data_IF_532537229892
#
_entry.id   IF_532537229892
#
_cell.length_a   1.000
_cell.length_b   1.000
_cell.length_c   1.000
_cell.angle_alpha   90.00
_cell.angle_beta   90.00
_cell.angle_gamma   90.00
#
_symmetry.space_group_name_H-M   'P 1'
#
loop_
_entity.id
_entity.type
_entity.pdbx_description
1 polymer ?
#
# COMPACT_ATOMS: atom_id res chain seq x y z
N UNK A 1 9.25 8.36 -13.49
CA UNK A 1 9.77 7.74 -11.95
C UNK A 1 8.79 7.60 -11.09
N UNK A 2 7.66 8.49 -11.05
CA UNK A 2 6.37 8.31 -10.30
C UNK A 2 5.33 7.71 -10.44
N UNK A 3 4.70 6.86 -11.69
CA UNK A 3 4.75 6.08 -11.80
C UNK A 3 5.23 4.57 -12.10
N UNK A 4 6.45 4.66 -12.33
CA UNK A 4 7.14 3.34 -11.70
C UNK A 4 7.05 3.04 -10.54
N UNK A 5 7.19 3.83 -9.52
CA UNK A 5 7.22 3.07 -8.20
C UNK A 5 5.74 3.28 -8.06
N UNK A 6 4.85 3.75 -8.65
CA UNK A 6 3.35 3.31 -8.65
C UNK A 6 3.33 1.57 -8.86
N UNK A 7 3.59 1.22 -9.90
CA UNK A 7 3.25 0.28 -10.77
C UNK A 7 4.01 -0.55 -10.22
N UNK A 8 5.34 -0.51 -9.56
CA UNK A 8 6.41 -1.14 -9.00
C UNK A 8 5.82 -1.63 -7.38
N UNK A 9 5.30 -1.04 -6.52
CA UNK A 9 4.84 -1.23 -5.54
C UNK A 9 3.49 -1.74 -5.51
N UNK A 10 2.71 -1.40 -6.13
CA UNK A 10 1.50 -2.29 -6.54
C UNK A 10 1.65 -3.79 -6.87
N UNK A 11 2.95 -4.16 -8.32
CA UNK A 11 2.88 -5.67 -8.08
C UNK A 11 3.80 -6.34 -7.00
N UNK A 12 4.54 -5.42 -6.27
CA UNK A 12 5.06 -6.13 -4.96
C UNK A 12 4.19 -6.99 -3.93
N UNK A 13 3.29 -5.69 -3.76
CA UNK A 13 1.60 -6.20 -3.15
C UNK A 13 0.70 -7.55 -3.29
N UNK A 14 0.79 -7.41 -4.69
CA UNK A 14 0.40 -8.54 -5.81
C UNK A 14 0.81 -9.93 -5.58
N UNK A 15 2.49 -9.69 -5.67
CA UNK A 15 3.52 -10.76 -5.67
C UNK A 15 3.52 -11.27 -4.02
N UNK A 16 3.32 -10.34 -2.98
CA UNK A 16 3.11 -10.76 -1.74
C UNK A 16 1.65 -11.46 -1.45
N UNK A 17 0.61 -11.26 -2.17
CA UNK A 17 -0.72 -11.97 -1.54
C UNK A 17 -0.76 -13.52 -2.38
N UNK A 18 0.04 -13.71 -3.62
CA UNK A 18 0.53 -14.81 -3.88
C UNK A 18 0.76 -15.50 -2.74
N UNK A 19 2.03 -15.19 -1.85
CA UNK A 19 2.86 -15.64 -1.27
C UNK A 19 2.13 -15.99 -0.08
N UNK A 20 1.65 -14.78 0.88
CA UNK A 20 0.84 -15.04 2.44
C UNK A 20 -0.49 -14.13 2.37
N UNK A 21 -0.78 -14.52 3.32
CA UNK A 21 -2.23 -13.48 3.43
C UNK A 21 -2.72 -12.20 3.06
N UNK A 22 -3.45 -11.78 2.48
CA UNK A 22 -3.59 -10.41 2.40
C UNK A 22 -4.16 -9.68 3.70
N UNK A 23 -3.98 -10.24 4.84
CA UNK A 23 -3.65 -9.28 6.11
C UNK A 23 -2.33 -9.19 6.55
N UNK A 24 -1.84 -10.07 6.49
CA UNK A 24 -0.35 -9.98 6.73
C UNK A 24 0.37 -8.85 5.57
N UNK A 25 0.35 -8.92 4.52
CA UNK A 25 0.59 -8.26 3.83
C UNK A 25 -0.27 -6.85 4.03
N UNK A 26 -1.13 -6.51 4.24
CA UNK A 26 -1.76 -5.34 5.04
C UNK A 26 -1.08 -4.91 6.66
N UNK A 27 -1.36 -5.98 7.38
CA UNK A 27 -0.05 -5.33 8.28
C UNK A 27 1.28 -4.86 7.68
N UNK A 28 2.18 -6.11 6.94
CA UNK A 28 3.38 -5.27 6.76
C UNK A 28 3.50 -3.89 6.62
N UNK A 29 2.69 -3.54 5.62
CA UNK A 29 2.31 -2.59 4.93
C UNK A 29 2.19 -1.29 6.05
N UNK A 30 1.89 -1.68 7.52
CA UNK A 30 1.33 -0.63 8.27
C UNK A 30 2.34 0.48 8.63
N UNK A 31 3.54 -0.84 8.15
CA UNK A 31 4.90 0.19 8.78
C UNK A 31 5.05 1.52 7.69
N UNK A 32 4.38 1.57 6.65
CA UNK A 32 4.99 3.17 5.99
C UNK A 32 5.02 4.54 6.66
N UNK A 33 4.48 4.91 7.70
CA UNK A 33 4.81 5.77 8.52
C UNK A 33 6.15 5.77 9.30
N UNK A 34 6.97 4.79 9.54
CA UNK A 34 8.35 4.66 9.83
C UNK A 34 9.19 4.99 8.66
N UNK A 35 9.03 4.14 7.55
CA UNK A 35 9.91 4.78 6.59
C UNK A 35 9.41 6.64 6.10
N UNK A 36 8.20 6.51 6.24
CA UNK A 36 8.61 8.06 5.97
C UNK A 36 9.03 8.56 6.86
N UNK A 37 8.78 8.70 8.07
CA UNK A 37 9.83 9.33 8.84
C UNK A 37 11.41 9.14 8.81
N UNK A 38 11.91 7.87 8.38
CA UNK A 38 13.37 7.42 7.72
C UNK A 38 13.84 8.26 6.64
N UNK A 39 12.97 8.14 5.60
CA UNK A 39 12.53 8.69 4.72
C UNK A 39 13.15 10.62 4.61
N UNK A 40 12.49 10.72 5.53
CA UNK A 40 12.35 12.34 5.55
C UNK A 40 13.00 12.75 6.34
N UNK A 41 13.84 12.53 7.59
CA UNK A 41 15.11 12.37 7.61
C UNK A 41 16.29 12.30 6.52
N UNK A 42 16.16 11.58 6.12
CA UNK A 42 17.67 11.17 4.89
C UNK A 42 17.50 11.88 3.82
N UNK A 43 15.88 12.55 3.12
CA UNK A 43 15.88 13.34 2.32
C UNK A 43 15.95 14.59 2.45
N UNK A 44 15.01 15.11 3.31
CA UNK A 44 14.86 16.54 3.95
C UNK A 44 15.39 16.63 5.06
N UNK A 45 16.21 16.14 5.75
CA UNK A 45 16.54 16.49 7.28
C UNK A 45 15.91 16.51 8.22
N UNK A 46 14.71 16.35 7.73
CA UNK A 46 13.63 16.83 8.90
C UNK A 46 13.38 15.86 9.86
N UNK A 47 13.29 17.38 11.82
CA UNK A 47 13.12 16.50 12.68
C UNK A 47 11.74 16.47 13.08
N UNK A 48 10.84 15.44 13.92
CA UNK A 48 9.49 15.53 13.79
C UNK A 48 9.90 15.01 15.41
N UNK A 49 8.62 15.44 16.27
CA UNK A 49 8.54 15.42 17.68
C UNK A 49 8.92 14.14 18.15
N UNK A 50 9.18 14.21 19.65
CA UNK A 50 9.12 12.82 20.40
C UNK A 50 7.69 12.42 20.61
N UNK A 51 6.65 12.71 20.09
CA UNK A 51 5.13 12.38 20.32
C UNK A 51 5.24 11.05 19.09
N UNK A 52 6.17 12.11 17.45
CA UNK A 52 5.78 11.12 16.35
C UNK A 52 6.64 9.65 16.54
N UNK A 53 7.73 10.07 17.25
CA UNK A 53 9.05 8.59 17.08
C UNK A 53 8.36 7.72 18.46
N UNK A 54 7.13 8.10 19.58
CA UNK A 54 6.85 7.28 20.46
C UNK A 54 5.57 6.52 20.01
N UNK A 55 5.04 7.43 18.82
CA UNK A 55 3.86 6.09 18.21
C UNK A 55 4.35 4.96 16.86
N UNK A 56 5.53 5.49 16.53
CA UNK A 56 6.32 5.05 15.72
C UNK A 56 6.64 3.28 16.50
N UNK A 57 7.29 3.12 17.61
CA UNK A 57 7.46 1.91 18.34
C UNK A 57 6.39 0.74 18.38
N UNK A 58 5.42 1.23 18.55
CA UNK A 58 4.34 0.09 18.23
C UNK A 58 3.94 -0.23 17.35
N UNK A 59 3.80 0.83 16.03
CA UNK A 59 3.68 0.55 14.52
C UNK A 59 4.71 -0.87 14.38
N UNK A 60 5.99 -0.51 14.79
CA UNK A 60 7.45 -1.23 14.42
C UNK A 60 6.95 -2.44 14.91
N UNK A 61 6.80 -2.58 16.20
CA UNK A 61 6.50 -3.59 17.18
C UNK A 61 5.46 -4.87 16.85
N UNK A 62 3.80 -3.86 16.57
CA UNK A 62 3.29 -4.89 15.67
C UNK A 62 3.51 -5.53 14.44
N UNK A 63 4.24 -4.91 13.15
CA UNK A 63 4.53 -5.51 12.17
C UNK A 63 5.95 -6.55 12.37
N UNK A 64 6.54 -6.50 13.11
CA UNK A 64 7.39 -7.46 13.35
C UNK A 64 7.08 -8.78 14.15
N UNK A 65 6.20 -8.84 14.97
CA UNK A 65 5.15 -9.54 15.53
C UNK A 65 4.36 -10.07 14.75
N UNK A 66 3.73 -9.39 13.98
CA UNK A 66 2.67 -10.38 12.79
C UNK A 66 3.65 -11.20 11.95
N UNK A 67 4.42 -10.30 11.23
CA UNK A 67 5.25 -11.27 10.61
C UNK A 67 6.68 -12.20 11.53
N UNK A 68 6.96 -12.10 12.36
CA UNK A 68 7.64 -13.53 13.34
C UNK A 68 6.38 -14.63 12.96
N UNK A 69 5.61 -14.23 13.88
CA UNK A 69 4.47 -15.30 14.20
C UNK A 69 3.83 -16.28 12.73
N UNK A 70 4.16 -15.62 11.28
CA UNK A 70 3.99 -16.48 10.03
C UNK A 70 4.75 -16.62 9.31
N UNK A 71 6.00 -16.68 9.52
CA UNK A 71 8.07 -16.55 8.91
C UNK A 71 8.44 -17.67 9.30
N UNK A 72 8.09 -18.30 10.50
CA UNK A 72 8.14 -19.81 11.06
C UNK A 72 7.89 -20.85 10.42
N UNK A 73 6.75 -20.70 9.35
CA UNK A 73 6.29 -21.55 8.66
C UNK A 73 6.38 -21.95 7.22
N UNK A 74 7.54 -21.07 6.65
CA UNK A 74 7.56 -21.21 5.41
C UNK A 74 8.58 -20.45 4.42
N UNK A 75 9.47 -20.56 3.89
CA UNK A 75 10.50 -20.32 3.19
C UNK A 75 9.68 -18.91 1.96
N UNK A 76 8.21 -19.61 1.52
CA UNK A 76 7.52 -18.97 0.49
C UNK A 76 7.46 -17.52 1.48
N UNK A 77 6.92 -18.06 2.72
CA UNK A 77 5.97 -16.29 3.61
C UNK A 77 7.37 -15.61 3.87
N UNK A 78 8.78 -16.06 4.12
CA UNK A 78 9.33 -14.70 3.82
C UNK A 78 10.03 -14.17 3.32
N UNK A 79 9.56 -14.87 1.98
CA UNK A 79 9.84 -13.33 -0.03
C UNK A 79 8.18 -13.11 0.34
N UNK A 80 6.92 -13.54 0.87
CA UNK A 80 6.18 -12.62 0.65
C UNK A 80 6.09 -11.30 1.62
N UNK A 81 6.58 -11.70 2.89
CA UNK A 81 6.32 -10.60 3.53
C UNK A 81 7.95 -9.44 3.44
N UNK A 82 8.87 -10.16 2.58
CA UNK A 82 9.50 -8.94 2.21
C UNK A 82 9.16 -8.23 1.08
N UNK A 83 8.44 -9.14 -0.02
CA UNK A 83 7.76 -8.05 -1.10
C UNK A 83 6.71 -7.28 -0.66
N UNK A 84 5.88 -7.37 0.42
CA UNK A 84 5.60 -6.86 1.13
C UNK A 84 5.74 -4.87 1.89
N UNK A 85 6.78 -5.41 2.45
CA UNK A 85 7.57 -4.79 2.90
C UNK A 85 8.34 -3.87 2.23
N UNK A 86 8.94 -4.06 1.44
CA UNK A 86 9.07 -3.76 -0.17
C UNK A 86 8.35 -2.67 -0.85
N UNK A 87 7.16 -3.84 -0.66
CA UNK A 87 6.25 -2.06 -1.18
C UNK A 87 5.58 -1.01 -0.40
N UNK A 88 5.55 -1.29 0.51
CA UNK A 88 5.47 0.03 1.61
C UNK A 88 6.63 0.83 1.72
N UNK A 89 7.82 1.03 1.56
CA UNK A 89 8.87 1.64 0.92
C UNK A 89 8.96 2.57 -0.27
N UNK A 90 8.19 1.17 -0.87
CA UNK A 90 8.27 2.28 -2.75
C UNK A 90 7.16 3.04 -2.54
N UNK A 91 5.88 2.52 -1.91
CA UNK A 91 5.06 3.52 -1.76
C UNK A 91 4.97 4.37 -1.02
N UNK A 92 5.89 5.08 -0.21
CA UNK A 92 6.32 6.51 0.35
C UNK A 92 7.55 6.84 -0.20
N UNK A 93 8.12 6.08 -0.69
CA UNK A 93 8.86 6.96 -2.27
C UNK A 93 8.10 7.70 -3.06
N UNK A 94 7.13 6.89 -3.46
CA UNK A 94 5.90 7.68 -4.63
C UNK A 94 5.33 8.53 -4.00
N UNK A 95 4.58 8.41 -2.56
CA UNK A 95 3.70 9.64 -2.10
C UNK A 95 4.95 10.92 -2.00
N UNK A 96 5.95 10.41 -1.21
CA UNK A 96 7.20 11.85 -1.06
C UNK A 96 7.12 12.15 -2.57
N UNK A 97 7.53 11.58 -3.39
CA UNK A 97 8.05 12.42 -4.70
C UNK A 97 6.87 12.81 -5.44
N UNK A 98 5.28 12.63 -5.05
CA UNK A 98 4.33 12.84 -5.40
C UNK A 98 4.18 14.42 -4.77
N UNK A 99 4.74 14.24 -3.52
CA UNK A 99 4.40 15.80 -2.62
C UNK A 99 5.41 16.81 -3.54
N UNK A 100 6.72 16.36 -3.50
CA UNK A 100 7.96 16.99 -3.94
C UNK A 100 7.64 17.48 -5.09
N UNK A 101 6.79 17.01 -6.13
CA UNK A 101 6.34 17.59 -7.62
C UNK A 101 5.02 18.75 -6.89
N UNK A 102 4.28 18.69 -6.62
CA UNK A 102 3.21 19.32 -6.48
C UNK A 102 3.83 20.50 -5.55
N UNK A 103 4.84 20.58 -4.51
CA UNK A 103 5.23 21.78 -3.36
C UNK A 103 6.30 22.43 -4.62
N UNK A 104 7.02 21.81 -5.80
CA UNK A 104 7.57 22.48 -6.51
C UNK A 104 6.77 23.74 -8.02
N UNK A 105 5.50 22.91 -7.90
CA UNK A 105 4.48 23.39 -8.77
C UNK A 105 5.12 23.17 -10.54
N UNK A 106 5.76 22.01 -10.05
CA UNK A 106 5.71 21.28 -11.53
C UNK A 106 5.31 21.27 -12.36
N UNK A 107 4.21 20.20 -11.02
CA UNK A 107 2.80 20.23 -12.03
C UNK A 107 1.71 20.75 -10.72
N UNK A 108 0.48 21.43 -11.42
CA UNK A 108 -0.22 22.94 -10.43
C UNK A 108 -1.12 21.77 -9.73
N UNK A 109 -1.87 20.66 -10.29
CA UNK A 109 -2.89 20.21 -9.70
C UNK A 109 -2.62 18.40 -9.07
N UNK A 110 -3.01 18.38 -7.92
CA UNK A 110 -3.08 17.05 -7.27
C UNK A 110 -4.06 15.79 -8.20
N UNK A 111 -5.09 16.57 -8.74
CA UNK A 111 -5.82 16.05 -9.76
C UNK A 111 -4.93 15.41 -10.81
N UNK A 112 -4.65 16.56 -11.58
CA UNK A 112 -3.49 16.31 -12.95
C UNK A 112 -2.69 15.61 -12.75
N UNK A 113 -1.82 15.39 -11.48
CA UNK A 113 -1.37 14.41 -11.10
C UNK A 113 -1.59 13.01 -10.93
N UNK A 114 -2.64 12.92 -10.45
CA UNK A 114 -3.48 11.58 -11.18
C UNK A 114 -3.42 10.87 -12.14
N UNK A 115 -4.26 11.60 -13.07
CA UNK A 115 -4.50 11.64 -14.44
C UNK A 115 -3.31 11.44 -15.27
N UNK A 116 -2.63 12.00 -15.12
CA UNK A 116 -1.48 11.47 -15.93
C UNK A 116 -0.36 10.39 -15.70
N UNK A 117 -0.40 10.37 -14.00
CA UNK A 117 0.74 9.07 -13.40
C UNK A 117 -0.65 8.22 -14.52
N UNK A 118 -1.80 7.83 -14.17
CA UNK A 118 -2.65 6.97 -14.24
C UNK A 118 -2.53 6.68 -15.77
N UNK A 119 -2.59 7.68 -16.66
CA UNK A 119 -2.07 6.96 -18.46
C UNK A 119 -0.56 6.53 -17.90
N UNK A 120 0.47 6.88 -17.38
CA UNK A 120 1.74 6.86 -17.93
C UNK A 120 1.67 5.13 -17.30
N UNK A 121 1.12 5.05 -16.00
CA UNK A 121 1.02 3.76 -15.56
C UNK A 121 -0.08 2.87 -16.51
N UNK A 122 -0.82 2.74 -17.13
CA UNK A 122 -1.29 2.40 -18.08
C UNK A 122 -0.76 1.68 -19.30
N UNK A 123 0.16 3.27 -19.92
CA UNK A 123 0.65 2.70 -20.82
C UNK A 123 2.09 1.95 -20.62
N UNK A 124 2.82 1.44 -19.06
CA UNK A 124 3.56 0.43 -18.69
C UNK A 124 3.05 -0.82 -18.72
N UNK A 125 1.86 -0.98 -17.98
CA UNK A 125 1.20 -2.71 -17.76
C UNK A 125 0.40 -2.61 -18.83
N UNK A 126 0.13 -2.31 -19.81
CA UNK A 126 -0.04 -2.23 -21.35
C UNK A 126 0.46 -3.75 -22.01
N UNK A 127 1.69 -3.42 -22.36
CA UNK A 127 2.57 -4.60 -23.03
C UNK A 127 2.81 -5.74 -22.47
N UNK A 128 2.78 -5.94 -20.84
CA UNK A 128 2.79 -6.82 -20.05
C UNK A 128 1.46 -7.10 -20.39
N UNK A 129 0.26 -7.22 -20.02
CA UNK A 129 -0.99 -7.27 -19.97
C UNK A 129 -1.09 -8.53 -21.16
N UNK A 130 -0.90 -7.60 -22.47
CA UNK A 130 -1.28 -8.34 -23.83
C UNK A 130 -0.31 -9.25 -24.11
N UNK A 131 0.89 -9.60 -22.96
CA UNK A 131 1.56 -10.78 -23.44
C UNK A 131 1.39 -12.12 -22.79
N UNK A 132 1.29 -11.40 -21.69
CA UNK A 132 0.00 -12.61 -21.09
C UNK A 132 -0.96 -13.08 -21.12
N UNK A 133 -1.84 -12.06 -21.97
CA UNK A 133 -3.14 -12.81 -22.66
C UNK A 133 -3.16 -13.71 -23.87
N UNK A 134 -1.81 -13.51 -24.54
CA UNK A 134 -1.83 -14.57 -25.61
C UNK A 134 -1.31 -15.85 -24.92
N UNK A 135 -0.67 -16.14 -23.65
CA UNK A 135 -0.14 -17.12 -23.16
C UNK A 135 -1.18 -17.87 -22.95
N UNK A 136 -2.57 -17.29 -22.53
CA UNK A 136 -3.32 -18.20 -21.74
C UNK A 136 -4.75 -18.09 -22.54
N UNK A 137 -4.89 -18.53 -24.06
CA UNK A 137 -5.96 -17.71 -24.68
C UNK A 137 -6.92 -18.96 -24.33
N UNK A 138 -6.94 -19.81 -24.01
CA UNK A 138 -7.78 -21.48 -24.03
C UNK A 138 -9.30 -21.02 -22.76
N UNK A 139 -9.26 -20.00 -22.20
CA UNK A 139 -10.75 -20.39 -21.22
C UNK A 139 -11.00 -19.39 -20.89
N UNK A 140 -10.25 -17.86 -21.33
CA UNK A 140 -10.43 -16.21 -20.29
C UNK A 140 -11.89 -15.90 -20.82
N UNK A 141 -12.90 -15.76 -21.71
CA UNK A 141 -13.80 -15.22 -22.32
C UNK A 141 -15.45 -15.91 -21.39
N UNK A 142 -15.37 -17.17 -21.33
CA UNK A 142 -16.50 -18.16 -20.73
C UNK A 142 -16.84 -17.72 -19.67
N UNK A 143 -15.94 -17.52 -18.40
CA UNK A 143 -16.29 -17.46 -16.71
C UNK A 143 -15.80 -15.98 -16.46
N UNK A 144 -15.70 -15.32 -17.29
CA UNK A 144 -15.06 -13.51 -16.76
C UNK A 144 -16.25 -12.86 -16.09
N UNK A 145 -16.49 -12.77 -14.72
CA UNK A 145 -17.10 -11.94 -14.04
C UNK A 145 -17.04 -10.47 -14.21
N UNK A 146 -17.43 -10.19 -15.72
CA UNK A 146 -17.24 -9.03 -15.91
C UNK A 146 -17.91 -7.63 -14.67
N UNK A 147 -19.45 -8.10 -14.26
CA UNK A 147 -19.87 -7.57 -13.39
C UNK A 147 -19.05 -6.95 -12.33
N UNK A 148 -18.58 -7.88 -11.94
CA UNK A 148 -17.93 -8.23 -10.10
C UNK A 148 -16.05 -6.84 -10.71
N UNK A 149 -15.42 -7.56 -11.63
CA UNK A 149 -14.50 -6.78 -12.23
C UNK A 149 -14.50 -5.31 -12.52
N UNK A 150 -15.65 -5.13 -13.06
CA UNK A 150 -16.14 -3.35 -13.57
C UNK A 150 -16.92 -2.72 -12.29
N UNK A 151 -17.08 -3.38 -11.41
CA UNK A 151 -17.59 -2.76 -9.79
C UNK A 151 -16.17 -2.21 -9.12
N UNK A 152 -15.56 -3.45 -8.96
CA UNK A 152 -14.06 -3.72 -8.18
C UNK A 152 -13.67 -2.35 -9.09
N UNK A 153 -12.88 -2.73 -9.82
CA UNK A 153 -12.41 -1.20 -10.74
C UNK A 153 -13.07 0.20 -10.58
N UNK A 154 -13.99 0.25 -10.33
CA UNK A 154 -15.02 1.52 -10.42
C UNK A 154 -14.54 2.40 -9.30
N UNK A 155 -14.44 1.41 -7.76
CA UNK A 155 -14.61 1.17 -6.47
C UNK A 155 -12.94 1.99 -6.38
N UNK A 156 -12.14 1.55 -7.00
CA UNK A 156 -10.69 0.99 -6.73
C UNK A 156 -10.23 2.64 -7.41
N UNK A 157 -10.91 3.27 -8.26
CA UNK A 157 -10.29 4.38 -9.16
C UNK A 157 -11.50 5.75 -8.15
N UNK A 158 -12.46 5.26 -8.25
CA UNK A 158 -12.71 6.23 -6.47
C UNK A 158 -11.90 6.48 -5.52
N UNK A 159 -11.32 5.24 -4.53
CA UNK A 159 -10.71 5.35 -3.83
C UNK A 159 -9.46 5.77 -4.18
N UNK A 160 -8.49 5.48 -5.47
CA UNK A 160 -7.04 6.25 -5.99
C UNK A 160 -7.82 7.71 -6.31
N UNK A 161 -8.70 8.26 -6.66
CA UNK A 161 -8.88 9.65 -6.78
C UNK A 161 -8.98 10.32 -5.51
N UNK A 162 -9.52 9.74 -4.72
CA UNK A 162 -9.59 10.51 -2.62
C UNK A 162 -8.67 10.47 -2.72
N UNK A 163 -7.76 9.34 -2.73
CA UNK A 163 -6.53 9.62 -2.19
C UNK A 163 -5.63 10.39 -2.94
N UNK A 164 -5.31 10.48 -3.95
CA UNK A 164 -4.45 11.86 -4.95
C UNK A 164 -5.31 13.04 -4.34
N UNK A 165 -6.74 13.07 -4.06
CA UNK A 165 -6.77 14.60 -3.67
C UNK A 165 -6.42 14.69 -1.94
N UNK A 166 -6.43 14.00 -1.23
CA UNK A 166 -6.18 13.95 0.07
C UNK A 166 -4.43 14.14 0.16
N UNK A 167 -3.83 13.26 -0.73
CA UNK A 167 -2.58 13.69 -0.11
C UNK A 167 -1.92 15.30 -1.03
N UNK A 168 -3.08 16.04 -1.99
CA UNK A 168 -2.41 17.09 -2.18
C UNK A 168 -2.68 18.27 -1.14
N UNK A 169 -3.77 17.90 -0.22
CA UNK A 169 -4.27 18.55 1.19
C UNK A 169 -3.38 18.71 2.26
N UNK A 170 -2.63 17.08 2.29
CA UNK A 170 -2.37 17.17 3.63
C UNK A 170 -0.75 16.93 3.62
N UNK A 171 -0.27 16.40 4.78
CA UNK A 171 1.34 16.54 4.71
C UNK A 171 1.93 14.68 4.45
N UNK A 172 2.86 14.46 3.81
CA UNK A 172 3.36 13.12 3.53
C UNK A 172 3.40 12.28 4.69
N UNK A 173 3.99 12.93 5.85
CA UNK A 173 3.72 11.89 6.75
C UNK A 173 1.88 11.68 7.10
N UNK A 174 1.21 12.67 7.48
CA UNK A 174 -0.61 12.75 7.56
C UNK A 174 -1.31 11.58 6.53
N UNK A 175 -0.66 11.37 5.28
CA UNK A 175 -1.06 10.87 4.00
C UNK A 175 -0.46 9.41 4.39
N UNK A 176 0.55 9.13 5.19
CA UNK A 176 1.16 8.10 5.23
C UNK A 176 0.04 7.16 6.54
N UNK A 177 0.02 7.65 7.61
CA UNK A 177 -1.12 7.82 9.08
C UNK A 177 -2.32 7.25 8.40
N UNK A 178 -2.93 8.33 7.19
CA UNK A 178 -4.21 7.59 7.13
C UNK A 178 -4.73 6.25 6.05
N UNK A 179 -3.23 6.41 5.24
CA UNK A 179 -3.04 4.88 4.76
C UNK A 179 -3.32 3.96 5.51
N UNK A 180 -2.54 3.84 6.42
CA UNK A 180 -2.51 2.77 7.53
C UNK A 180 -3.64 2.72 8.11
N UNK A 181 -4.76 3.66 8.54
CA UNK A 181 -5.86 3.41 9.36
C UNK A 181 -6.80 3.26 8.07
N UNK A 182 -6.87 3.52 6.82
CA UNK A 182 -7.40 2.68 5.79
C UNK A 182 -7.49 1.01 5.71
N UNK A 183 -5.67 0.37 6.00
CA UNK A 183 -5.75 -0.60 6.17
C UNK A 183 -6.49 -1.24 7.24
N UNK A 184 -6.01 -0.34 8.58
CA UNK A 184 -6.86 -1.16 9.59
C UNK A 184 -8.11 -1.76 9.97
N UNK A 185 -9.26 -0.06 8.80
CA UNK A 185 -10.69 -0.70 8.25
C UNK A 185 -10.63 -1.65 7.70
N UNK A 186 -9.84 -2.09 6.73
CA UNK A 186 -10.20 -3.35 5.92
C UNK A 186 -9.84 -4.42 6.41
N UNK A 187 -8.76 -4.58 6.88
CA UNK A 187 -8.59 -5.75 8.12
C UNK A 187 -9.87 -6.09 8.72
N UNK A 188 -10.10 -5.09 9.72
CA UNK A 188 -11.53 -5.08 10.70
C UNK A 188 -12.75 -5.31 10.02
N UNK A 189 -12.88 -4.89 9.26
CA UNK A 189 -14.27 -5.09 8.10
C UNK A 189 -13.62 -6.79 7.74
N UNK A 190 -12.72 -7.18 7.37
CA UNK A 190 -12.21 -8.90 6.55
C UNK A 190 -12.72 -9.76 7.88
N UNK A 191 -12.38 -9.20 8.83
CA UNK A 191 -12.34 -10.23 10.13
C UNK A 191 -13.54 -10.11 10.48
N UNK A 192 -14.27 -9.03 10.11
CA UNK A 192 -16.41 -9.47 10.87
C UNK A 192 -16.73 -9.81 9.91
N UNK A 193 -16.59 -10.04 8.49
CA UNK A 193 -17.26 -10.50 7.40
C UNK A 193 -16.75 -11.51 7.51
N UNK A 194 -15.99 -12.10 7.40
CA UNK A 194 -14.92 -13.68 7.17
C UNK A 194 -15.04 -14.74 8.59
N UNK A 195 -15.53 -13.76 9.40
CA UNK A 195 -15.45 -14.76 10.88
C UNK A 195 -14.12 -15.34 11.09
N UNK A 196 -12.99 -15.13 10.65
CA UNK A 196 -11.60 -16.28 10.67
C UNK A 196 -11.23 -15.72 11.67
N UNK A 197 -10.37 -16.59 12.71
CA UNK A 197 -9.59 -16.18 14.14
C UNK A 197 -8.64 -15.38 13.80
N UNK A 198 -8.64 -13.87 14.01
CA UNK A 198 -7.00 -13.22 14.05
C UNK A 198 -6.80 -13.53 15.21
N UNK A 199 -5.33 -13.60 15.13
CA UNK A 199 -4.29 -14.10 16.34
C UNK A 199 -4.38 -13.01 17.25
N UNK A 200 -4.94 -12.65 18.82
CA UNK A 200 -4.66 -12.00 19.71
C UNK A 200 -3.60 -10.28 19.35
N UNK A 201 -2.38 -11.30 18.63
CA UNK A 201 -0.94 -10.29 18.77
C UNK A 201 -1.55 -9.23 17.64
N UNK A 202 -2.31 -9.72 16.34
CA UNK A 202 -2.18 -8.93 14.43
C UNK A 202 -3.66 -7.97 15.81
N UNK A 203 -4.40 -8.29 16.41
CA UNK A 203 -5.37 -7.15 17.17
C UNK A 203 -4.93 -6.71 17.78
N UNK A 204 -4.18 -6.47 18.50
CA UNK A 204 -3.14 -5.97 19.66
C UNK A 204 -2.31 -4.51 19.01
N UNK A 205 -1.62 -4.99 17.73
CA UNK A 205 -0.92 -4.18 16.91
C UNK A 205 -1.86 -3.24 16.21
N UNK A 206 -2.90 -3.80 15.66
CA UNK A 206 -3.99 -2.70 14.96
C UNK A 206 -4.23 -1.93 16.12
N UNK A 207 -5.27 -2.41 17.26
CA UNK A 207 -5.50 -1.40 18.47
C UNK A 207 -4.21 -0.21 18.83
N UNK A 208 -2.87 -0.29 19.11
CA UNK A 208 -2.29 0.33 19.31
C UNK A 208 -1.69 1.08 18.11
N UNK A 209 -1.89 0.65 16.77
CA UNK A 209 -1.64 1.42 15.56
C UNK A 209 -2.82 3.13 15.31
N UNK A 210 -3.97 2.65 15.95
CA UNK A 210 -5.02 3.75 16.18
C UNK A 210 -5.10 4.47 17.19
N UNK A 211 -4.35 4.26 17.89
CA UNK A 211 -4.33 5.30 19.21
C UNK A 211 -3.80 6.65 19.04
N UNK A 212 -4.05 6.87 17.65
CA UNK A 212 -2.70 8.08 17.73
C UNK A 212 -3.49 9.06 16.23
#
# INVERSE_FOLDING_TARGET
PLSLFSVMAKMLTYWSYNAVPVSITHTCKASQPFFNVVLAYLVYRSRFSLATYSSLLPIVFGVVMASVSEMGMNDLAFSGTMFAVTSALIGVMQSMYAKFLLRRRIVTDSVNLHFYGAFVSFAINAPYVLMNSRAHQDNFVASFPFGKVLLCSMLHFVGSFCSSWVLGEVSELTFSIMSTMKRVVIILSAVFYFGNPVTAQSMLGMALAVRD
#
